data_IF_223683200417
#
_entry.id   IF_223683200417
#
_cell.length_a   1.000
_cell.length_b   1.000
_cell.length_c   1.000
_cell.angle_alpha   90.00
_cell.angle_beta   90.00
_cell.angle_gamma   90.00
#
_symmetry.space_group_name_H-M   'P 1'
#
loop_
_entity.id
_entity.type
_entity.pdbx_description
1 polymer ?
#
# COMPACT_ATOMS: atom_id res chain seq x y z
N UNK A 1 -13.18 -66.99 -4.80
CA UNK A 1 -14.58 -67.08 -4.52
C UNK A 1 -14.44 -66.42 -3.11
N UNK A 2 -15.58 -65.23 -3.06
CA UNK A 2 -16.40 -64.81 -2.80
C UNK A 2 -17.03 -64.66 -1.53
N UNK A 3 -16.67 -63.60 -0.50
CA UNK A 3 -17.50 -62.55 0.60
C UNK A 3 -18.79 -63.44 1.10
N UNK A 4 -19.01 -63.26 2.08
CA UNK A 4 -19.31 -61.99 2.69
C UNK A 4 -18.74 -61.38 4.28
N UNK A 5 -18.73 -60.00 4.41
CA UNK A 5 -18.80 -59.20 5.34
C UNK A 5 -20.28 -59.01 5.84
N UNK A 6 -20.56 -59.02 7.20
CA UNK A 6 -21.87 -58.57 7.47
C UNK A 6 -22.46 -56.97 7.45
N UNK A 7 -23.29 -56.54 6.76
CA UNK A 7 -24.10 -55.59 6.55
C UNK A 7 -24.52 -55.30 7.72
N UNK A 8 -24.02 -53.95 8.36
CA UNK A 8 -24.91 -53.41 9.00
C UNK A 8 -25.81 -52.31 8.30
N UNK A 9 -26.98 -52.12 8.58
CA UNK A 9 -27.87 -50.87 7.91
C UNK A 9 -27.91 -49.74 7.95
N UNK A 10 -28.31 -49.04 7.06
CA UNK A 10 -27.59 -47.63 7.16
C UNK A 10 -28.55 -46.50 7.99
N UNK A 11 -27.42 -45.65 8.84
CA UNK A 11 -28.16 -45.11 9.79
C UNK A 11 -28.93 -43.53 9.10
N UNK A 12 -30.50 -43.69 9.01
CA UNK A 12 -31.17 -42.42 8.40
C UNK A 12 -30.45 -41.19 8.54
N UNK A 13 -30.60 -40.29 7.99
CA UNK A 13 -30.57 -38.79 8.47
C UNK A 13 -31.33 -38.38 8.79
N UNK A 14 -31.40 -37.97 10.03
CA UNK A 14 -32.46 -37.18 11.11
C UNK A 14 -32.43 -35.89 10.84
N UNK A 15 -33.66 -35.47 9.94
CA UNK A 15 -33.76 -34.32 9.89
C UNK A 15 -34.27 -33.76 10.83
N UNK A 16 -33.14 -32.54 11.51
CA UNK A 16 -33.57 -32.04 12.73
C UNK A 16 -33.85 -30.37 12.02
N UNK A 17 -35.31 -30.61 12.28
CA UNK A 17 -35.74 -29.23 12.38
C UNK A 17 -35.72 -28.35 13.79
N UNK A 18 -35.11 -27.33 13.63
CA UNK A 18 -34.85 -26.20 14.66
C UNK A 18 -35.78 -25.01 14.25
N UNK A 19 -36.44 -25.20 15.32
CA UNK A 19 -37.44 -23.62 15.08
C UNK A 19 -37.42 -22.73 14.82
N UNK A 20 -37.21 -21.85 13.67
CA UNK A 20 -37.12 -20.35 13.54
C UNK A 20 -37.87 -19.69 14.58
N UNK A 21 -37.15 -18.82 15.54
CA UNK A 21 -37.10 -18.22 16.75
C UNK A 21 -37.23 -16.31 16.30
N UNK A 22 -38.72 -15.81 16.35
CA UNK A 22 -38.42 -14.25 15.61
C UNK A 22 -37.81 -14.14 16.99
N UNK A 23 -37.13 -12.74 16.53
CA UNK A 23 -36.57 -11.83 17.87
C UNK A 23 -37.69 -10.88 17.83
N UNK A 24 -38.26 -10.58 19.37
CA UNK A 24 -39.28 -9.76 19.88
C UNK A 24 -38.82 -8.64 19.65
N UNK A 25 -39.44 -7.48 18.88
CA UNK A 25 -39.02 -5.99 18.73
C UNK A 25 -40.20 -5.51 20.09
N UNK A 26 -38.83 -5.42 21.31
CA UNK A 26 -39.14 -4.59 22.45
C UNK A 26 -39.20 -2.91 21.82
N UNK A 27 -40.82 -2.52 21.28
CA UNK A 27 -41.40 -1.28 21.43
C UNK A 27 -40.41 -0.10 22.78
N UNK A 28 -40.16 0.44 22.61
CA UNK A 28 -39.67 1.65 24.02
C UNK A 28 -40.86 2.92 23.58
N UNK A 29 -41.96 2.99 23.74
CA UNK A 29 -43.06 4.11 23.74
C UNK A 29 -42.64 5.55 24.73
N UNK A 30 -41.93 6.44 24.54
CA UNK A 30 -41.25 7.33 25.02
C UNK A 30 -42.46 8.90 24.67
N UNK A 31 -42.40 10.29 25.41
CA UNK A 31 -43.76 10.78 25.24
C UNK A 31 -43.47 12.01 24.39
N UNK A 32 -45.09 11.98 23.54
CA UNK A 32 -44.73 13.00 22.66
C UNK A 32 -44.78 14.71 23.35
N UNK A 33 -43.80 15.38 22.55
CA UNK A 33 -43.28 16.94 22.25
C UNK A 33 -44.18 17.49 21.61
N UNK A 34 -44.95 19.19 22.00
CA UNK A 34 -45.31 19.71 21.16
C UNK A 34 -44.80 20.18 20.04
N UNK A 35 -45.58 20.65 19.29
CA UNK A 35 -45.66 20.56 17.40
C UNK A 35 -45.46 22.44 17.84
N UNK A 36 -44.32 22.37 17.72
CA UNK A 36 -44.09 23.71 17.73
C UNK A 36 -44.12 24.60 15.92
N UNK A 37 -44.64 25.31 15.62
CA UNK A 37 -44.83 25.93 14.28
C UNK A 37 -43.21 26.23 13.69
N UNK A 38 -43.53 26.02 12.29
CA UNK A 38 -42.71 26.34 11.48
C UNK A 38 -42.74 28.18 10.74
N UNK A 39 -41.80 28.24 11.32
CA UNK A 39 -41.73 29.86 11.05
C UNK A 39 -41.00 29.75 9.49
N UNK A 40 -40.99 30.40 8.52
CA UNK A 40 -40.45 30.10 7.13
C UNK A 40 -38.84 30.67 7.68
N UNK A 41 -37.76 30.19 7.71
CA UNK A 41 -36.27 30.46 7.59
C UNK A 41 -36.14 31.04 5.90
N UNK A 42 -35.65 32.47 5.85
CA UNK A 42 -35.30 33.05 4.56
C UNK A 42 -34.01 31.92 4.25
N UNK A 43 -34.42 32.16 2.70
CA UNK A 43 -33.56 31.29 1.30
C UNK A 43 -32.02 31.70 1.62
N UNK A 44 -31.40 31.07 2.45
CA UNK A 44 -29.82 31.69 2.25
C UNK A 44 -29.24 31.62 0.83
N UNK A 45 -28.62 32.93 0.05
CA UNK A 45 -28.18 32.84 -0.90
C UNK A 45 -27.16 31.74 -0.99
N UNK A 46 -27.15 31.28 -2.99
CA UNK A 46 -26.13 30.61 -3.33
C UNK A 46 -24.65 30.78 -3.04
N UNK A 47 -24.15 30.14 -2.33
CA UNK A 47 -23.18 30.10 -1.48
C UNK A 47 -22.27 29.76 -2.71
N UNK A 48 -21.47 30.96 -3.47
CA UNK A 48 -20.68 30.73 -4.70
C UNK A 48 -19.69 30.22 -4.28
N UNK A 49 -18.84 29.29 -5.36
CA UNK A 49 -17.57 28.19 -4.69
C UNK A 49 -16.52 29.47 -4.50
N UNK A 50 -15.86 29.22 -3.67
CA UNK A 50 -14.80 30.51 -3.08
C UNK A 50 -13.86 29.08 -3.99
N UNK A 51 -13.15 29.50 -4.85
CA UNK A 51 -11.69 29.48 -5.47
C UNK A 51 -10.55 29.43 -4.10
N UNK A 52 -10.97 28.06 -3.48
CA UNK A 52 -9.92 27.54 -3.25
C UNK A 52 -8.67 28.15 -4.13
N UNK A 53 -7.52 28.78 -3.14
CA UNK A 53 -6.35 28.88 -4.20
C UNK A 53 -5.88 27.21 -4.52
N UNK A 54 -5.79 26.96 -5.56
CA UNK A 54 -5.15 25.02 -5.47
C UNK A 54 -3.97 25.55 -5.46
N UNK A 55 -3.19 24.93 -4.18
CA UNK A 55 -2.00 25.24 -3.41
C UNK A 55 -0.87 24.14 -4.42
N UNK A 56 -0.28 24.71 -5.37
CA UNK A 56 0.98 23.17 -6.22
C UNK A 56 1.41 22.27 -4.91
N UNK A 57 1.96 20.92 -5.36
CA UNK A 57 2.23 20.37 -5.00
C UNK A 57 3.59 20.58 -4.38
N UNK A 58 3.32 20.67 -2.98
CA UNK A 58 4.53 20.52 -1.99
C UNK A 58 5.47 19.99 -2.60
N UNK A 59 6.37 20.65 -2.99
CA UNK A 59 7.58 19.52 -3.48
C UNK A 59 8.52 18.74 -2.62
N UNK A 60 8.48 17.99 -2.12
CA UNK A 60 9.61 17.21 -1.27
C UNK A 60 10.76 17.57 -1.66
N UNK A 61 11.65 17.78 -0.66
CA UNK A 61 13.19 17.96 -1.20
C UNK A 61 13.52 16.58 -1.52
N UNK A 62 14.03 16.42 -2.97
CA UNK A 62 14.75 15.05 -2.87
C UNK A 62 16.44 15.15 -2.47
N UNK A 63 16.26 15.16 -0.94
CA UNK A 63 17.48 14.88 -0.02
C UNK A 63 18.12 13.53 -0.30
N UNK A 64 18.74 13.01 -0.68
CA UNK A 64 19.48 11.77 -1.29
C UNK A 64 19.81 10.94 -0.47
N UNK A 65 19.21 10.31 0.26
CA UNK A 65 19.74 9.28 1.34
C UNK A 65 20.66 8.28 0.43
N UNK A 66 22.01 8.10 1.24
CA UNK A 66 22.33 6.65 0.46
C UNK A 66 22.32 5.29 1.51
N UNK A 67 21.50 4.86 1.42
CA UNK A 67 20.95 3.44 1.67
C UNK A 67 22.19 2.60 1.90
N UNK A 68 23.30 2.54 2.97
CA UNK A 68 23.81 0.74 2.58
C UNK A 68 23.67 -0.04 2.13
N UNK A 69 23.40 -0.79 1.39
CA UNK A 69 23.33 -1.91 0.43
C UNK A 69 23.73 -3.19 0.74
N UNK A 70 23.63 -3.52 2.67
CA UNK A 70 24.43 -4.66 2.93
C UNK A 70 23.45 -5.42 3.96
N UNK A 71 24.01 -6.28 4.69
CA UNK A 71 23.08 -7.29 5.95
C UNK A 71 23.81 -5.72 6.68
N UNK A 72 22.49 -6.57 7.92
CA UNK A 72 22.88 -5.89 9.24
C UNK A 72 23.84 -6.20 10.00
N UNK A 73 24.15 -5.53 11.21
CA UNK A 73 25.45 -5.99 12.04
C UNK A 73 24.75 -7.12 13.28
N UNK A 74 25.11 -7.43 13.95
CA UNK A 74 24.16 -7.92 15.32
C UNK A 74 24.13 -6.59 16.09
N UNK A 75 25.56 -5.63 16.00
CA UNK A 75 25.16 -4.79 16.96
C UNK A 75 24.40 -3.24 16.73
N UNK A 76 24.41 -3.46 15.46
CA UNK A 76 23.27 -3.06 14.61
C UNK A 76 21.57 -2.92 15.35
N UNK A 77 21.35 -4.55 15.08
CA UNK A 77 19.78 -5.32 15.81
C UNK A 77 19.61 -5.04 16.97
N UNK A 78 20.81 -5.12 18.04
CA UNK A 78 21.02 -5.01 19.31
C UNK A 78 20.15 -3.57 19.74
N UNK A 79 21.07 -2.37 19.23
CA UNK A 79 20.67 -1.25 18.86
C UNK A 79 19.20 -1.07 18.45
N UNK A 80 18.45 -1.66 17.87
CA UNK A 80 17.81 -1.57 17.11
C UNK A 80 16.72 -2.00 18.46
N UNK A 81 16.73 -3.05 18.75
CA UNK A 81 15.99 -3.72 19.70
C UNK A 81 16.16 -2.77 21.25
N UNK A 82 16.72 -2.32 21.50
CA UNK A 82 17.22 -1.70 22.98
C UNK A 82 16.18 -0.45 22.60
N UNK A 83 16.64 0.74 21.51
CA UNK A 83 15.99 1.67 20.93
C UNK A 83 14.35 1.90 20.61
N UNK A 84 13.97 1.23 20.05
CA UNK A 84 12.65 0.36 19.84
C UNK A 84 11.74 -0.21 20.78
N UNK A 85 12.00 -0.31 22.36
CA UNK A 85 11.64 -0.83 23.25
C UNK A 85 10.20 -1.70 22.84
N UNK A 86 9.47 -0.93 23.35
CA UNK A 86 7.68 -1.81 23.24
C UNK A 86 7.18 -1.84 21.98
N UNK A 87 8.17 -0.94 20.62
CA UNK A 87 7.46 -1.00 19.85
C UNK A 87 8.48 -2.31 18.47
N UNK A 88 9.35 -2.74 18.92
CA UNK A 88 10.47 -3.80 18.82
C UNK A 88 9.52 -4.81 19.70
N UNK A 89 9.00 -5.09 20.50
CA UNK A 89 8.22 -6.15 21.15
C UNK A 89 6.90 -6.55 20.53
N UNK A 90 6.06 -5.89 20.27
CA UNK A 90 5.16 -5.33 19.45
C UNK A 90 5.04 -6.17 18.07
N UNK A 91 5.78 -5.57 17.33
CA UNK A 91 6.17 -5.72 16.00
C UNK A 91 7.02 -7.56 16.30
N UNK A 92 7.67 -7.66 17.02
CA UNK A 92 7.99 -9.19 17.65
C UNK A 92 7.08 -10.21 17.53
N UNK A 93 5.99 -10.10 17.86
CA UNK A 93 5.09 -10.66 17.73
C UNK A 93 4.50 -11.50 16.49
N UNK A 94 4.44 -10.17 15.16
CA UNK A 94 3.85 -10.60 14.34
C UNK A 94 5.28 -11.31 13.67
N UNK A 95 6.31 -10.88 13.61
CA UNK A 95 7.69 -11.73 13.10
C UNK A 95 7.41 -13.18 13.35
N UNK A 96 7.40 -13.82 14.78
CA UNK A 96 7.23 -15.12 15.01
C UNK A 96 6.03 -15.63 14.49
N UNK A 97 4.92 -14.95 14.13
CA UNK A 97 3.83 -15.61 13.59
C UNK A 97 4.01 -15.95 11.64
N UNK A 98 4.88 -14.87 11.49
CA UNK A 98 5.66 -15.17 10.24
C UNK A 98 6.28 -15.97 9.98
N UNK A 99 7.26 -16.41 10.65
CA UNK A 99 8.25 -17.46 10.65
C UNK A 99 7.88 -18.74 11.00
N UNK A 100 7.01 -18.50 12.05
CA UNK A 100 5.95 -20.05 12.05
C UNK A 100 5.46 -20.92 10.93
N UNK A 101 4.76 -19.37 9.84
CA UNK A 101 3.85 -19.94 8.57
C UNK A 101 5.13 -19.93 7.42
N UNK A 102 5.95 -19.53 7.60
CA UNK A 102 6.87 -19.51 5.81
C UNK A 102 8.49 -19.92 6.40
N UNK A 103 8.56 -21.09 6.52
CA UNK A 103 10.05 -21.51 6.39
C UNK A 103 11.16 -20.88 5.45
N UNK A 104 11.06 -20.64 4.51
CA UNK A 104 12.03 -19.65 3.89
C UNK A 104 12.36 -18.37 4.53
N UNK A 105 11.99 -17.73 5.22
CA UNK A 105 12.02 -16.68 7.08
C UNK A 105 13.27 -17.20 7.49
N UNK A 106 14.27 -16.76 7.90
CA UNK A 106 15.02 -16.77 8.56
C UNK A 106 15.53 -16.69 9.95
N UNK A 107 15.04 -17.45 10.82
CA UNK A 107 15.13 -16.91 12.64
C UNK A 107 16.34 -16.14 12.86
N UNK A 108 17.38 -16.05 12.70
CA UNK A 108 19.00 -15.18 12.47
C UNK A 108 18.68 -13.45 12.41
N UNK A 109 17.80 -13.92 11.54
CA UNK A 109 17.23 -12.11 10.51
C UNK A 109 16.10 -11.65 11.72
N UNK A 110 15.70 -11.95 12.86
CA UNK A 110 14.52 -11.41 13.51
C UNK A 110 14.25 -9.62 13.57
N UNK A 111 15.13 -9.41 13.69
CA UNK A 111 15.83 -7.52 14.23
C UNK A 111 14.90 -7.09 13.16
N UNK A 112 15.88 -7.53 12.05
CA UNK A 112 15.82 -7.18 10.30
C UNK A 112 14.24 -7.23 9.98
N UNK A 113 13.39 -8.31 10.60
CA UNK A 113 12.25 -9.08 10.25
C UNK A 113 11.59 -7.35 10.92
N UNK A 114 11.45 -7.13 12.31
CA UNK A 114 11.01 -6.20 13.40
C UNK A 114 10.97 -5.10 12.60
N UNK A 115 12.46 -4.81 12.00
CA UNK A 115 12.23 -3.15 11.20
C UNK A 115 11.32 -3.31 10.17
N UNK A 116 10.82 -4.11 9.39
CA UNK A 116 9.91 -4.24 8.32
C UNK A 116 8.54 -4.04 8.82
N UNK A 117 8.40 -4.83 10.15
CA UNK A 117 7.29 -4.55 10.63
C UNK A 117 6.75 -3.33 10.89
N UNK A 118 8.04 -2.61 11.68
CA UNK A 118 7.76 -1.18 11.91
C UNK A 118 7.56 -0.65 10.83
N UNK A 119 8.52 -0.43 9.70
CA UNK A 119 7.80 -0.02 8.72
C UNK A 119 6.38 0.07 8.17
N UNK A 120 5.73 -1.04 8.32
CA UNK A 120 4.19 -1.47 7.79
C UNK A 120 3.45 -0.96 8.61
N UNK A 121 3.49 -0.99 10.14
CA UNK A 121 2.86 -0.24 11.09
C UNK A 121 2.73 1.09 10.93
N UNK A 122 1.50 1.31 12.04
CA UNK A 122 1.67 2.72 12.29
C UNK A 122 2.66 3.66 12.94
N UNK A 123 2.75 5.30 13.02
CA UNK A 123 3.63 5.55 14.06
C UNK A 123 4.72 6.09 13.34
N UNK A 124 5.60 6.32 14.45
CA UNK A 124 7.01 7.50 14.31
C UNK A 124 8.11 6.41 13.46
N UNK A 125 7.75 5.26 13.43
CA UNK A 125 8.90 4.25 12.55
C UNK A 125 7.86 3.89 11.07
N UNK A 126 6.43 4.07 11.00
CA UNK A 126 5.67 4.14 10.15
C UNK A 126 6.29 4.34 8.58
N UNK A 127 6.19 4.15 7.92
CA UNK A 127 6.57 4.44 6.10
C UNK A 127 6.38 6.10 5.97
N UNK A 128 4.60 6.69 6.49
CA UNK A 128 4.89 8.10 6.51
C UNK A 128 6.02 8.81 6.88
N UNK A 129 5.88 8.12 8.22
CA UNK A 129 6.30 9.37 8.98
C UNK A 129 7.99 8.89 9.10
N UNK A 130 8.56 7.83 8.76
CA UNK A 130 9.82 7.65 8.73
C UNK A 130 10.27 8.65 7.34
N UNK A 131 9.48 8.53 6.28
CA UNK A 131 9.87 8.91 4.55
C UNK A 131 9.70 10.52 5.10
N UNK A 132 8.62 10.88 5.64
CA UNK A 132 8.66 12.56 6.08
C UNK A 132 10.20 12.96 7.05
N UNK A 133 10.38 12.16 7.95
CA UNK A 133 11.64 12.31 8.84
C UNK A 133 12.72 12.48 7.58
N UNK A 134 13.09 11.35 6.88
CA UNK A 134 14.29 11.31 6.19
C UNK A 134 14.22 12.30 5.14
N UNK A 135 13.11 12.86 4.77
CA UNK A 135 12.87 13.78 3.65
C UNK A 135 13.54 15.11 4.20
N UNK A 136 13.06 15.53 5.61
CA UNK A 136 13.69 16.86 6.56
C UNK A 136 14.90 16.43 6.80
N UNK A 137 15.66 15.60 6.66
CA UNK A 137 17.22 15.00 6.86
C UNK A 137 17.25 14.89 8.72
N UNK A 138 16.18 14.65 9.36
CA UNK A 138 16.16 14.05 11.18
C UNK A 138 16.62 12.51 10.76
N UNK A 139 17.79 12.41 11.45
CA UNK A 139 17.52 11.29 12.18
C UNK A 139 16.49 10.68 12.34
N UNK A 140 17.08 8.57 12.29
CA UNK A 140 16.05 7.78 11.83
C UNK A 140 15.39 7.60 13.43
N UNK A 141 14.10 6.91 13.48
CA UNK A 141 13.28 7.36 14.92
C UNK A 141 14.07 6.46 15.97
N UNK A 142 15.14 5.73 15.59
CA UNK A 142 15.58 4.63 16.49
C UNK A 142 16.94 4.17 16.08
N UNK A 143 17.46 3.66 16.58
CA UNK A 143 19.39 3.73 16.62
C UNK A 143 19.43 2.08 15.50
N UNK A 144 19.96 2.04 14.61
CA UNK A 144 19.80 0.56 13.90
C UNK A 144 18.86 0.32 13.19
N UNK A 145 17.66 1.49 13.07
CA UNK A 145 16.46 0.87 12.15
C UNK A 145 16.85 1.03 10.77
N UNK A 146 17.53 1.59 10.17
CA UNK A 146 17.52 1.56 8.44
C UNK A 146 18.56 0.75 8.17
N UNK A 147 19.21 0.05 8.94
CA UNK A 147 20.35 -0.46 8.52
C UNK A 147 19.52 -1.93 8.86
N UNK A 148 18.80 -2.35 9.70
CA UNK A 148 18.06 -3.48 9.95
C UNK A 148 17.03 -3.67 9.22
N UNK A 149 16.10 -2.26 8.32
CA UNK A 149 14.85 -2.52 7.75
C UNK A 149 15.42 -2.48 6.24
N UNK A 150 16.41 -1.80 5.88
CA UNK A 150 17.21 -2.31 4.87
C UNK A 150 17.32 -3.96 4.20
N UNK A 151 18.68 -4.50 5.35
CA UNK A 151 18.86 -5.67 5.52
C UNK A 151 17.72 -6.92 5.22
N UNK A 152 16.19 -6.26 6.28
CA UNK A 152 15.08 -7.02 6.20
C UNK A 152 14.48 -7.07 5.13
N UNK A 153 14.49 -6.14 4.18
CA UNK A 153 13.95 -6.06 2.84
C UNK A 153 14.78 -6.77 1.91
N UNK A 154 15.88 -6.97 1.88
CA UNK A 154 16.34 -7.39 0.93
C UNK A 154 16.10 -9.14 0.71
N UNK A 155 16.21 -9.43 2.31
CA UNK A 155 15.67 -11.17 2.58
C UNK A 155 14.64 -11.25 2.51
N UNK A 156 13.69 -10.65 1.95
CA UNK A 156 12.30 -11.00 1.44
C UNK A 156 12.16 -10.97 -0.04
N UNK A 157 10.91 -12.12 -0.31
CA UNK A 157 10.77 -12.32 -1.85
C UNK A 157 10.71 -11.23 -2.61
N UNK A 158 12.04 -11.02 -3.96
CA UNK A 158 11.37 -10.33 -4.49
C UNK A 158 9.54 -10.37 -5.55
N UNK A 159 8.82 -9.05 -5.26
CA UNK A 159 7.64 -8.86 -6.19
C UNK A 159 7.93 -9.17 -7.56
N UNK A 160 7.06 -9.44 -8.55
CA UNK A 160 7.35 -9.75 -10.42
C UNK A 160 6.03 -9.28 -10.70
N UNK A 161 5.28 -9.09 -10.40
CA UNK A 161 4.44 -8.12 -10.98
C UNK A 161 4.10 -6.37 -11.14
N UNK A 162 3.15 -6.25 -11.43
CA UNK A 162 2.48 -4.61 -11.45
C UNK A 162 1.98 -4.96 -10.57
N UNK A 163 2.90 -3.65 -9.48
CA UNK A 163 2.29 -3.31 -8.52
C UNK A 163 1.61 -1.64 -8.32
N UNK A 164 0.92 -1.28 -7.51
CA UNK A 164 -0.27 -0.03 -7.85
C UNK A 164 -0.02 1.31 -6.73
N UNK A 165 0.59 1.94 -7.45
CA UNK A 165 0.27 3.14 -6.29
C UNK A 165 -0.80 4.46 -6.88
N UNK A 166 -0.88 5.44 -5.60
CA UNK A 166 -1.95 6.29 -6.67
C UNK A 166 -1.72 7.56 -6.50
N UNK A 167 -2.41 8.55 -6.79
CA UNK A 167 -1.67 10.15 -6.55
C UNK A 167 -2.76 10.78 -6.36
N UNK A 168 -2.91 11.91 -5.62
CA UNK A 168 -3.52 13.30 -5.29
C UNK A 168 -2.84 14.37 -6.15
N UNK A 169 -3.50 14.89 -7.50
CA UNK A 169 -3.02 15.44 -8.50
C UNK A 169 -2.79 16.71 -7.80
N UNK A 170 -4.37 17.16 -6.84
CA UNK A 170 -4.52 18.53 -6.55
C UNK A 170 -4.55 19.59 -7.80
N UNK A 171 -5.68 19.19 -8.93
CA UNK A 171 -4.98 20.13 -10.39
C UNK A 171 -3.27 20.35 -11.21
N UNK A 172 -2.54 19.42 -10.46
CA UNK A 172 -1.50 19.41 -11.17
C UNK A 172 -1.47 18.27 -12.48
N UNK A 173 -0.89 18.86 -13.45
CA UNK A 173 -0.82 17.69 -14.96
C UNK A 173 -0.24 16.69 -14.21
N UNK A 174 -0.25 15.21 -14.55
CA UNK A 174 0.37 13.96 -14.81
C UNK A 174 1.79 14.53 -15.13
N UNK A 175 2.92 13.45 -14.49
CA UNK A 175 4.62 13.60 -14.97
C UNK A 175 4.41 13.23 -16.60
N UNK A 176 5.07 14.16 -17.35
CA UNK A 176 5.24 13.65 -18.97
C UNK A 176 6.31 12.37 -18.99
N UNK A 177 5.75 11.88 -20.45
CA UNK A 177 6.75 10.89 -20.56
C UNK A 177 8.10 10.37 -20.56
N UNK A 178 9.36 9.45 -20.46
CA UNK A 178 10.52 10.26 -19.94
C UNK A 178 10.87 10.57 -18.86
N UNK A 179 10.06 11.36 -18.12
CA UNK A 179 10.45 11.64 -16.60
C UNK A 179 10.58 10.71 -16.03
N UNK A 180 12.13 10.94 -15.17
CA UNK A 180 12.77 10.35 -14.14
C UNK A 180 12.02 10.56 -12.70
N UNK A 181 11.04 10.00 -12.01
CA UNK A 181 10.58 10.05 -10.20
C UNK A 181 11.85 9.61 -9.50
N UNK A 182 11.78 9.87 -8.30
CA UNK A 182 12.31 8.85 -7.57
C UNK A 182 11.76 9.36 -5.69
N UNK A 183 11.67 8.73 -5.46
CA UNK A 183 11.86 8.33 -4.00
C UNK A 183 12.28 8.44 -3.05
N UNK A 184 12.94 9.40 -2.49
CA UNK A 184 14.02 9.60 -1.52
C UNK A 184 13.88 8.37 -0.23
N UNK A 185 12.75 7.92 0.66
CA UNK A 185 12.66 6.93 1.13
C UNK A 185 11.86 5.73 0.78
N UNK A 186 11.35 5.27 1.55
CA UNK A 186 10.86 3.96 1.08
C UNK A 186 9.74 3.98 0.22
N UNK A 187 9.55 3.21 -0.85
CA UNK A 187 8.16 3.46 -1.25
C UNK A 187 7.19 2.26 -1.14
N UNK A 188 5.96 2.04 -1.08
CA UNK A 188 4.81 1.76 -0.74
C UNK A 188 3.68 1.18 -2.11
N UNK A 189 3.82 -0.18 -2.20
CA UNK A 189 2.43 -0.08 -3.33
C UNK A 189 1.76 -1.15 -2.71
N UNK A 190 0.63 -1.31 -3.49
CA UNK A 190 -0.75 -2.27 -3.60
C UNK A 190 0.26 -3.22 -4.41
N UNK A 191 0.26 -4.86 -3.93
CA UNK A 191 0.71 -5.96 -5.09
C UNK A 191 -0.69 -6.70 -5.69
N UNK A 192 -2.01 -5.71 -5.31
CA UNK A 192 -3.12 -6.01 -5.64
C UNK A 192 -3.72 -4.54 -6.58
N UNK A 193 -4.30 -5.25 -7.80
CA UNK A 193 -4.42 -3.73 -8.84
C UNK A 193 -6.24 -3.51 -8.48
N UNK A 194 -7.23 -3.74 -7.86
CA UNK A 194 -8.80 -3.83 -7.37
C UNK A 194 -8.63 -2.80 -6.23
N UNK A 195 -7.23 -2.27 -5.46
CA UNK A 195 -7.61 -0.96 -4.58
C UNK A 195 -7.47 -0.04 -4.91
N UNK A 196 -8.62 0.78 -4.45
CA UNK A 196 -8.66 2.33 -4.09
C UNK A 196 -8.73 2.96 -3.39
N UNK A 197 -8.19 4.46 -3.25
CA UNK A 197 -8.20 5.22 -2.14
C UNK A 197 -9.04 6.47 -2.45
N UNK A 198 -9.77 7.02 -1.46
CA UNK A 198 -10.54 8.49 -1.66
C UNK A 198 -9.46 9.36 -2.47
N UNK A 199 -10.19 10.37 -3.19
CA UNK A 199 -9.44 11.05 -3.23
C UNK A 199 -8.54 11.10 -4.32
N UNK A 200 -7.90 10.22 -4.87
CA UNK A 200 -6.89 9.75 -6.01
C UNK A 200 -7.77 10.51 -7.08
N UNK A 201 -6.51 10.69 -8.12
CA UNK A 201 -6.80 11.57 -8.93
C UNK A 201 -6.21 10.50 -9.87
N UNK A 202 -5.35 10.16 -9.87
CA UNK A 202 -3.92 8.97 -11.16
C UNK A 202 -3.86 8.03 -10.37
N UNK A 203 -3.77 7.10 -11.36
CA UNK A 203 -2.91 5.50 -10.84
C UNK A 203 -1.70 5.39 -11.06
N UNK A 204 -0.53 4.86 -10.69
CA UNK A 204 0.39 4.54 -10.89
C UNK A 204 0.89 3.04 -10.83
N UNK A 205 1.07 2.44 -12.00
CA UNK A 205 1.42 1.35 -12.47
C UNK A 205 2.90 1.38 -12.28
N UNK A 206 3.37 0.33 -11.66
CA UNK A 206 4.35 0.35 -11.76
C UNK A 206 5.08 -1.06 -11.69
N UNK A 207 6.09 -1.06 -13.11
CA UNK A 207 6.87 -2.37 -13.16
C UNK A 207 7.90 -2.78 -12.54
N UNK A 208 8.27 -3.89 -11.20
CA UNK A 208 9.33 -3.63 -10.28
C UNK A 208 10.54 -4.44 -10.83
N UNK A 209 11.45 -4.05 -10.14
CA UNK A 209 12.91 -4.82 -10.38
C UNK A 209 13.15 -5.44 -8.96
N UNK A 210 12.78 -4.25 -8.05
CA UNK A 210 13.63 -4.73 -6.51
C UNK A 210 12.35 -4.82 -5.89
N UNK A 211 11.66 -4.41 -5.97
CA UNK A 211 10.20 -4.32 -4.89
C UNK A 211 10.27 -5.37 -4.14
N UNK A 212 9.94 -6.05 -2.83
CA UNK A 212 9.52 -7.03 -1.95
C UNK A 212 8.56 -7.19 -1.26
N UNK A 213 7.95 -8.16 -1.47
CA UNK A 213 6.98 -8.50 -1.55
C UNK A 213 6.55 -8.86 0.27
N UNK A 214 6.01 -8.72 1.02
CA UNK A 214 6.01 -8.43 2.45
C UNK A 214 4.98 -9.27 2.99
N UNK A 215 3.85 -10.01 2.08
CA UNK A 215 3.14 -10.70 2.52
C UNK A 215 3.03 -11.81 3.76
N UNK A 216 4.33 -12.24 3.37
CA UNK A 216 5.05 -13.44 4.01
C UNK A 216 5.04 -12.86 5.38
N UNK A 217 5.39 -11.72 5.78
CA UNK A 217 5.99 -11.32 7.22
C UNK A 217 4.61 -10.87 7.78
N UNK A 218 3.81 -10.09 7.23
CA UNK A 218 2.70 -9.20 7.94
C UNK A 218 1.65 -9.69 6.88
N UNK A 219 0.32 -10.18 7.70
CA UNK A 219 -0.74 -11.51 6.97
C UNK A 219 -2.02 -10.29 7.36
N UNK A 220 -2.78 -10.73 6.89
CA UNK A 220 -4.43 -10.11 7.07
C UNK A 220 -4.70 -8.56 7.19
N UNK A 221 -3.62 -8.11 6.22
CA UNK A 221 -3.73 -6.56 6.25
C UNK A 221 -4.81 -6.16 4.92
N UNK A 222 -5.27 -4.95 5.37
CA UNK A 222 -6.06 -4.41 4.12
C UNK A 222 -5.94 -4.29 2.69
N UNK A 223 -4.65 -4.70 2.11
CA UNK A 223 -4.13 -5.23 1.07
C UNK A 223 -2.86 -5.57 1.29
N UNK A 224 -2.13 -6.30 0.12
CA UNK A 224 -0.60 -7.11 0.43
C UNK A 224 0.22 -5.91 0.03
N UNK A 225 1.38 -5.19 0.67
CA UNK A 225 2.35 -4.49 0.14
C UNK A 225 3.49 -4.84 -0.33
N UNK A 226 3.92 -3.93 -1.41
CA UNK A 226 5.29 -4.43 -1.87
C UNK A 226 6.06 -3.00 -1.22
N UNK A 227 7.56 -3.20 -0.99
CA UNK A 227 8.66 -2.33 -0.86
C UNK A 227 9.19 -2.07 -1.51
N UNK A 228 9.85 -1.00 -2.15
CA UNK A 228 10.87 -0.74 -2.93
C UNK A 228 11.77 -0.43 -1.58
N UNK A 229 13.48 -0.18 -1.69
CA UNK A 229 13.99 0.15 -1.13
C UNK A 229 14.04 1.99 -1.07
N UNK A 230 14.73 2.44 -0.47
CA UNK A 230 15.37 4.10 -0.41
C UNK A 230 16.00 4.16 -1.41
N UNK A 231 14.96 5.21 -2.01
CA UNK A 231 16.07 5.90 -3.07
C UNK A 231 15.59 5.69 -4.61
N UNK A 232 14.82 4.42 -4.22
CA UNK A 232 14.35 3.83 -5.80
C UNK A 232 14.16 5.32 -6.94
N UNK A 233 14.21 4.53 -8.36
CA UNK A 233 13.95 5.70 -9.22
C UNK A 233 13.00 4.82 -10.35
N UNK A 234 11.96 5.69 -10.88
CA UNK A 234 11.04 5.22 -11.65
C UNK A 234 11.38 5.88 -13.05
N UNK A 235 11.18 5.36 -14.23
CA UNK A 235 10.76 6.29 -15.18
C UNK A 235 9.74 6.54 -15.94
N UNK A 236 8.69 7.11 -16.23
CA UNK A 236 7.64 7.14 -17.04
C UNK A 236 7.53 6.76 -18.52
N UNK A 237 6.91 5.57 -18.50
CA UNK A 237 6.82 5.10 -20.04
C UNK A 237 5.75 5.28 -20.32
N UNK A 238 4.70 6.02 -19.80
CA UNK A 238 3.35 6.30 -21.19
C UNK A 238 2.29 6.97 -20.01
N UNK A 239 1.32 7.46 -20.82
CA UNK A 239 0.11 8.04 -19.99
C UNK A 239 -1.13 7.48 -20.26
N UNK A 240 -2.01 6.76 -19.70
CA UNK A 240 -3.39 6.46 -20.12
C UNK A 240 -4.41 7.37 -19.70
N UNK A 241 -5.63 7.21 -20.48
CA UNK A 241 -7.00 8.16 -20.02
C UNK A 241 -7.81 7.05 -20.34
N UNK A 242 -9.24 6.99 -19.59
CA UNK A 242 -10.42 6.36 -19.43
C UNK A 242 -11.14 7.15 -19.34
N UNK A 243 -11.73 7.75 -20.14
CA UNK A 243 -13.38 8.70 -20.40
C UNK A 243 -14.41 8.05 -20.19
N UNK A 244 -14.76 6.46 -19.93
CA UNK A 244 -16.17 5.96 -19.40
C UNK A 244 -16.27 6.56 -18.13
N UNK A 245 -17.33 6.61 -18.10
CA UNK A 245 -18.44 6.86 -17.09
C UNK A 245 -18.07 6.02 -15.99
N UNK A 246 -18.19 5.57 -14.70
CA UNK A 246 -18.33 5.00 -13.26
C UNK A 246 -19.32 4.71 -12.83
N UNK A 247 -20.07 3.42 -13.14
CA UNK A 247 -20.94 3.15 -12.54
C UNK A 247 -20.48 2.69 -11.02
N UNK A 248 -21.10 3.15 -9.76
CA UNK A 248 -21.22 2.59 -8.67
C UNK A 248 -20.77 3.60 -7.41
N UNK A 249 -20.68 3.18 -6.63
CA UNK A 249 -20.24 4.21 -5.29
C UNK A 249 -18.96 4.31 -4.84
N UNK A 250 -17.48 3.42 -5.69
CA UNK A 250 -16.53 3.69 -5.31
C UNK A 250 -15.69 3.94 -6.65
N UNK A 251 -15.13 5.05 -6.87
CA UNK A 251 -14.87 5.70 -8.04
C UNK A 251 -13.33 5.59 -7.96
N UNK A 252 -13.02 5.21 -9.29
CA UNK A 252 -11.07 4.91 -9.89
C UNK A 252 -10.50 5.83 -10.55
N UNK A 253 -9.08 6.56 -10.12
CA UNK A 253 -8.75 7.06 -11.10
C UNK A 253 -8.96 6.92 -12.55
N UNK A 254 -9.25 7.90 -13.83
CA UNK A 254 -9.64 7.55 -14.74
C UNK A 254 -7.84 8.31 -15.45
N UNK A 255 -7.11 8.37 -15.16
CA UNK A 255 -5.82 8.23 -15.52
C UNK A 255 -4.71 7.43 -15.32
N UNK A 256 -3.51 7.27 -15.51
CA UNK A 256 -2.56 6.11 -15.21
C UNK A 256 -1.14 6.45 -15.73
N UNK A 257 -0.04 6.61 -14.81
CA UNK A 257 1.33 7.15 -15.21
C UNK A 257 1.26 5.24 -15.63
N UNK A 258 2.25 4.66 -16.31
CA UNK A 258 2.92 3.52 -16.75
C UNK A 258 4.61 3.46 -16.37
N UNK A 259 4.90 2.96 -15.35
CA UNK A 259 6.48 3.58 -15.06
C UNK A 259 6.89 2.27 -14.86
N UNK A 260 8.05 2.21 -15.02
CA UNK A 260 9.34 0.84 -15.02
C UNK A 260 10.24 1.62 -13.92
N UNK A 261 10.64 0.76 -12.32
CA UNK A 261 11.48 0.91 -11.84
C UNK A 261 12.68 0.34 -12.20
N UNK A 262 13.71 1.71 -12.71
CA UNK A 262 15.62 1.60 -12.34
C UNK A 262 16.12 0.94 -11.86
N UNK A 263 17.31 -0.03 -12.46
CA UNK A 263 18.01 -0.65 -11.65
C UNK A 263 18.63 0.51 -11.08
N UNK A 264 19.69 -0.04 -9.94
CA UNK A 264 20.70 1.24 -9.35
C UNK A 264 22.05 1.38 -10.50
N UNK A 265 22.40 2.53 -10.78
CA UNK A 265 23.65 3.24 -11.53
C UNK A 265 22.77 2.86 -13.21
N UNK A 266 21.30 2.38 -13.31
CA UNK A 266 20.78 2.58 -14.76
C UNK A 266 21.06 3.63 -15.50
N UNK A 267 21.67 3.88 -16.52
CA UNK A 267 21.20 5.20 -17.60
C UNK A 267 20.12 5.10 -18.57
N UNK A 268 19.07 5.80 -18.24
CA UNK A 268 17.39 6.02 -18.91
C UNK A 268 17.16 5.62 -20.04
N UNK A 269 18.81 6.24 -20.76
CA UNK A 269 19.02 6.21 -22.27
C UNK A 269 19.23 5.15 -22.84
N UNK A 270 20.17 4.27 -22.26
CA UNK A 270 20.65 3.16 -22.94
C UNK A 270 20.19 2.17 -23.79
N UNK A 271 20.81 1.92 -24.49
CA UNK A 271 20.02 1.02 -25.24
C UNK A 271 18.94 -0.27 -24.66
N UNK A 272 20.01 -0.94 -23.78
CA UNK A 272 19.47 -2.02 -22.91
C UNK A 272 18.37 -1.88 -21.66
N UNK A 273 18.47 -0.37 -21.44
CA UNK A 273 17.35 0.85 -20.83
C UNK A 273 15.99 0.39 -21.63
N UNK A 274 16.25 1.20 -22.48
CA UNK A 274 14.74 1.27 -23.94
C UNK A 274 14.76 -0.32 -24.14
N UNK A 275 15.41 -1.37 -24.20
CA UNK A 275 14.51 -2.84 -24.65
C UNK A 275 14.08 -3.22 -23.18
N UNK A 276 14.22 -2.87 -21.89
CA UNK A 276 13.25 -3.35 -20.85
C UNK A 276 12.11 -2.58 -20.35
N UNK A 277 12.30 -1.13 -21.47
CA UNK A 277 11.10 0.05 -20.75
C UNK A 277 10.24 -0.61 -22.05
N UNK A 278 10.64 -1.51 -23.16
CA UNK A 278 9.18 -1.28 -24.26
C UNK A 278 8.44 -2.99 -23.63
N UNK A 279 9.98 -3.37 -23.06
CA UNK A 279 9.03 -4.89 -22.50
C UNK A 279 8.08 -4.61 -21.12
N UNK A 280 8.77 -4.02 -20.81
CA UNK A 280 7.67 -3.39 -19.30
C UNK A 280 6.49 -2.86 -19.62
N UNK A 281 6.16 -1.47 -20.74
CA UNK A 281 5.21 -1.03 -21.22
C UNK A 281 4.04 -2.04 -21.63
N UNK A 282 4.30 -3.37 -22.59
CA UNK A 282 3.95 -4.37 -22.98
C UNK A 282 3.15 -4.85 -21.00
N UNK A 283 3.58 -4.82 -20.05
CA UNK A 283 3.27 -5.63 -18.52
C UNK A 283 2.56 -4.53 -18.20
N UNK A 284 2.74 -3.27 -18.04
CA UNK A 284 1.87 -2.14 -17.42
C UNK A 284 0.63 -1.98 -18.31
N UNK A 285 0.66 -2.19 -19.34
CA UNK A 285 -0.81 -2.06 -20.22
C UNK A 285 -2.01 -3.22 -20.19
N UNK A 286 -1.24 -4.85 -19.91
CA UNK A 286 -1.53 -5.68 -19.65
C UNK A 286 -2.58 -5.53 -18.29
N UNK A 287 -1.54 -4.78 -17.13
CA UNK A 287 -2.02 -4.75 -16.01
C UNK A 287 -3.50 -3.52 -15.94
N UNK A 288 -2.98 -2.40 -16.41
CA UNK A 288 -3.90 -1.36 -17.03
C UNK A 288 -5.40 -1.92 -17.27
N UNK A 289 -5.43 -2.96 -18.26
CA UNK A 289 -6.68 -3.60 -18.88
C UNK A 289 -7.08 -4.00 -17.66
N UNK A 290 -6.07 -4.76 -16.79
CA UNK A 290 -7.12 -5.76 -16.02
C UNK A 290 -7.42 -4.90 -14.51
N UNK A 291 -6.60 -3.86 -14.29
CA UNK A 291 -7.64 -2.89 -13.51
C UNK A 291 -8.83 -2.33 -13.52
N UNK A 292 -9.05 -1.65 -14.89
CA UNK A 292 -9.97 -1.64 -15.61
C UNK A 292 -11.66 -2.56 -15.30
N UNK A 293 -10.82 -3.92 -15.73
CA UNK A 293 -11.85 -5.12 -15.26
C UNK A 293 -12.38 -5.75 -13.94
N UNK A 294 -11.57 -5.72 -13.20
CA UNK A 294 -11.53 -5.81 -11.99
C UNK A 294 -12.98 -5.20 -10.73
N UNK A 295 -13.57 -5.49 -9.83
CA UNK A 295 -14.12 -4.75 -9.29
C UNK A 295 -13.18 -3.81 -7.65
N UNK A 296 -13.85 -2.73 -7.82
CA UNK A 296 -12.51 -1.46 -7.04
C UNK A 296 -13.34 -2.41 -5.79
N UNK A 297 -12.31 -1.80 -4.95
CA UNK A 297 -11.94 -2.28 -3.39
C UNK A 297 -11.54 -0.75 -2.66
N UNK A 298 -12.66 -0.04 -2.34
CA UNK A 298 -11.84 0.88 -1.15
C UNK A 298 -11.63 0.56 0.05
N UNK A 299 -9.75 1.47 0.26
CA UNK A 299 -9.01 1.14 1.91
C UNK A 299 -9.01 2.72 1.68
N UNK A 300 -9.71 3.42 3.00
CA UNK A 300 -9.85 4.41 3.46
C UNK A 300 -9.32 4.53 4.81
N UNK A 301 -8.54 3.62 5.32
CA UNK A 301 -7.47 3.79 6.03
C UNK A 301 -6.51 4.96 6.51
N UNK A 302 -6.75 6.37 6.48
CA UNK A 302 -5.99 6.99 6.57
C UNK A 302 -4.47 7.29 6.38
N UNK A 303 -3.78 6.14 7.17
CA UNK A 303 -2.32 5.45 7.28
C UNK A 303 -2.06 5.02 5.71
N UNK A 304 -2.89 3.76 5.63
CA UNK A 304 -2.80 3.30 4.62
C UNK A 304 -3.10 4.18 3.09
N UNK A 305 -4.02 5.37 3.08
CA UNK A 305 -4.15 6.02 1.85
C UNK A 305 -2.94 6.87 2.09
N UNK A 306 -2.48 7.52 2.99
CA UNK A 306 -0.87 8.48 2.94
C UNK A 306 0.35 7.94 1.98
N UNK A 307 0.19 6.20 2.84
CA UNK A 307 1.27 5.72 2.16
C UNK A 307 1.38 5.28 0.69
N UNK A 308 0.43 5.19 0.39
CA UNK A 308 0.00 4.83 -1.58
C UNK A 308 -0.01 5.89 -2.11
N UNK A 309 -0.78 7.31 -1.65
CA UNK A 309 -0.63 8.19 -2.74
C UNK A 309 0.19 9.09 -2.14
N UNK A 310 1.24 9.44 -1.08
CA UNK A 310 2.63 10.45 -1.20
C UNK A 310 2.76 10.71 -2.63
N UNK A 311 2.77 11.47 -3.10
CA UNK A 311 3.80 11.80 -4.52
C UNK A 311 4.87 11.68 -4.37
N UNK A 312 5.88 10.87 -5.37
CA UNK A 312 7.27 11.06 -5.87
C UNK A 312 7.51 12.22 -7.05
N UNK A 313 8.49 13.05 -6.06
CA UNK A 313 9.40 13.78 -7.07
C UNK A 313 10.11 13.38 -7.99
N UNK A 314 10.22 14.69 -8.57
CA UNK A 314 10.77 14.79 -9.88
C UNK A 314 12.44 14.81 -9.54
N UNK A 315 13.47 14.30 -10.28
CA UNK A 315 14.47 14.49 -10.46
C UNK A 315 14.87 15.70 -10.89
N UNK A 316 15.58 16.94 -10.92
CA UNK A 316 16.44 17.58 -11.35
C UNK A 316 17.72 17.05 -11.87
N UNK A 317 18.19 17.18 -13.00
CA UNK A 317 19.34 16.84 -13.36
C UNK A 317 20.72 17.48 -12.43
#
# INVERSE_FOLDING_TARGET
MTVPPVTDPPATPVATDLPSAAVPIVTVSGPALPRTSAEPVAAEPPREPLDEPVTPRAARRAVVIEFAERASTPAEQSRLAVSAGAHYTEALAAVNVGLSAWPMLRPEAKADYVAVCLLLGKGVAGAVALNETLANGAPEPFDGYLACLTSGLRRLPTHRKVVLRQEMLRGAPPHPVGTVLREPGFLSASAQLDVTTPGADLDVLIWPVTGRRTSELFMGRAFEEAVFTGGCRVKVLGLRFDESEQDGDVRRPGQALLVRELLPGEDPGSADALARDEMALNKLEQAWQTRRAVTARLVDDEDHVARLTTPMPEVTP
#
